data_IF_367929616245
#
_entry.id   IF_367929616245
#
_cell.length_a   1.000
_cell.length_b   1.000
_cell.length_c   1.000
_cell.angle_alpha   90.00
_cell.angle_beta   90.00
_cell.angle_gamma   90.00
#
_symmetry.space_group_name_H-M   'P 1'
#
loop_
_entity.id
_entity.type
_entity.pdbx_description
1 polymer ?
#
# COMPACT_ATOMS: atom_id res chain seq x y z
N UNK A 1 10.56 26.53 1.88
CA UNK A 1 8.94 25.82 2.71
C UNK A 1 9.81 24.19 3.20
N UNK A 2 9.88 24.32 4.95
CA UNK A 2 9.68 23.45 5.41
C UNK A 2 8.56 22.31 5.01
N UNK A 3 8.49 21.39 4.56
CA UNK A 3 7.72 20.32 4.54
C UNK A 3 7.80 18.74 4.65
N UNK A 4 7.22 18.48 5.17
CA UNK A 4 7.86 16.54 5.73
C UNK A 4 6.92 15.87 4.01
N UNK A 5 7.50 15.04 3.68
CA UNK A 5 7.27 14.17 2.82
C UNK A 5 6.61 12.70 3.27
N UNK A 6 5.43 12.65 2.65
CA UNK A 6 5.19 11.21 3.49
C UNK A 6 4.64 9.93 2.04
N UNK A 7 5.57 8.93 1.91
CA UNK A 7 5.25 8.54 0.94
C UNK A 7 5.20 7.22 1.01
N UNK A 8 3.93 6.39 0.60
CA UNK A 8 3.34 4.95 0.23
C UNK A 8 3.71 4.44 -0.66
N UNK A 9 5.04 3.66 0.00
CA UNK A 9 5.51 2.17 -0.65
C UNK A 9 4.95 0.91 -0.39
N UNK A 10 5.64 0.51 -0.88
CA UNK A 10 5.24 -1.35 -1.17
C UNK A 10 6.18 -2.37 -1.01
N UNK A 11 5.50 -3.77 -0.42
CA UNK A 11 6.06 -4.26 0.51
C UNK A 11 6.53 -5.30 -1.45
N UNK A 12 6.51 -4.50 -2.14
CA UNK A 12 7.28 -5.38 -3.76
C UNK A 12 8.13 -4.77 -3.95
N UNK A 13 8.99 -4.01 -3.14
CA UNK A 13 10.44 -4.12 -2.44
C UNK A 13 11.38 -5.37 -2.33
N UNK A 14 10.61 -6.31 -2.27
CA UNK A 14 10.85 -7.55 -1.01
C UNK A 14 10.84 -8.35 -2.01
N UNK A 15 12.20 -9.65 -2.16
CA UNK A 15 11.51 -10.87 -2.94
C UNK A 15 10.73 -11.77 -2.36
N UNK A 16 9.86 -11.68 -1.41
CA UNK A 16 8.80 -12.73 -0.61
C UNK A 16 9.50 -14.26 -0.33
N UNK A 17 10.83 -13.91 -0.03
CA UNK A 17 11.78 -15.29 0.15
C UNK A 17 11.56 -15.73 1.78
N UNK A 18 11.07 -14.86 2.21
CA UNK A 18 11.19 -14.99 3.83
C UNK A 18 9.64 -14.61 4.43
N UNK A 19 9.56 -15.56 5.48
CA UNK A 19 8.22 -15.22 6.53
C UNK A 19 7.52 -14.05 6.71
N UNK A 20 8.74 -13.43 6.88
CA UNK A 20 8.81 -11.69 7.53
C UNK A 20 9.95 -10.89 7.06
N UNK A 21 9.81 -9.95 7.02
CA UNK A 21 10.56 -9.04 6.86
C UNK A 21 10.63 -7.26 7.58
N UNK A 22 11.37 -6.92 8.54
CA UNK A 22 11.72 -5.36 8.99
C UNK A 22 11.86 -4.38 7.98
N UNK A 23 11.69 -3.26 8.46
CA UNK A 23 12.31 -2.08 8.40
C UNK A 23 13.40 -2.04 7.76
N UNK A 24 14.40 -2.29 8.12
CA UNK A 24 15.77 -1.92 8.18
C UNK A 24 16.31 -3.73 7.01
N UNK A 25 15.21 -4.42 6.59
CA UNK A 25 15.66 -5.58 6.12
C UNK A 25 16.02 -4.70 4.58
N UNK A 26 17.14 -5.91 3.73
CA UNK A 26 17.96 -4.86 2.72
C UNK A 26 17.08 -5.96 1.48
N UNK A 27 16.07 -4.47 0.71
CA UNK A 27 15.38 -4.80 -0.16
C UNK A 27 15.91 -5.40 -1.45
N UNK A 28 15.08 -6.32 -2.16
CA UNK A 28 15.42 -7.17 -2.93
C UNK A 28 14.11 -7.39 -4.38
N UNK A 29 13.69 -6.58 -4.98
CA UNK A 29 12.59 -6.45 -5.83
C UNK A 29 12.75 -7.43 -6.70
N UNK A 30 12.05 -8.01 -7.35
CA UNK A 30 11.48 -9.25 -8.39
C UNK A 30 10.72 -8.48 -9.21
N UNK A 31 10.52 -7.15 -9.62
CA UNK A 31 10.27 -6.77 -10.86
C UNK A 31 9.84 -5.07 -10.80
N UNK A 32 10.03 -4.94 -12.10
CA UNK A 32 9.65 -2.83 -12.38
C UNK A 32 9.09 -2.50 -11.59
N UNK A 33 8.22 -2.69 -10.83
CA UNK A 33 6.98 -2.06 -10.25
C UNK A 33 8.09 -1.88 -8.70
N UNK A 34 8.41 -2.82 -8.26
CA UNK A 34 9.36 -3.12 -6.47
C UNK A 34 10.44 -2.00 -7.19
N UNK A 35 10.71 -1.73 -8.36
CA UNK A 35 12.27 -1.56 -8.80
C UNK A 35 12.03 -0.15 -8.38
N UNK A 36 10.96 0.47 -9.15
CA UNK A 36 10.78 2.05 -9.45
C UNK A 36 10.22 2.05 -7.70
N UNK A 37 9.46 1.45 -6.97
CA UNK A 37 9.14 1.80 -5.67
C UNK A 37 10.61 2.26 -4.71
N UNK A 38 11.74 1.08 -4.65
CA UNK A 38 12.69 0.83 -4.00
C UNK A 38 13.46 2.30 -4.32
N UNK A 39 13.48 2.42 -5.82
CA UNK A 39 14.52 4.00 -6.11
C UNK A 39 13.56 5.05 -5.72
N UNK A 40 12.07 5.07 -5.58
CA UNK A 40 11.64 6.38 -5.01
C UNK A 40 12.33 6.60 -3.40
N UNK A 41 12.07 5.36 -2.56
CA UNK A 41 12.89 5.31 -1.16
C UNK A 41 13.87 5.99 -1.53
N UNK A 42 14.69 5.93 -1.66
CA UNK A 42 16.03 6.15 -1.76
C UNK A 42 16.17 7.66 -2.13
N UNK A 43 15.48 8.41 -2.85
CA UNK A 43 15.48 9.98 -3.47
C UNK A 43 14.22 10.24 -1.93
N UNK A 44 13.82 9.59 -1.04
CA UNK A 44 12.72 10.71 -0.13
C UNK A 44 13.74 10.19 0.70
N UNK A 45 14.75 9.41 0.84
CA UNK A 45 15.77 9.48 2.19
C UNK A 45 16.60 10.34 1.99
N UNK A 46 16.80 10.75 1.53
CA UNK A 46 17.97 12.21 0.76
C UNK A 46 17.43 13.60 1.72
N UNK A 47 16.31 13.43 2.12
CA UNK A 47 15.20 14.35 2.55
C UNK A 47 15.62 14.68 4.26
N UNK A 48 15.33 15.77 4.96
CA UNK A 48 15.48 15.91 6.19
C UNK A 48 14.13 15.53 7.03
N UNK A 49 13.42 15.40 6.29
CA UNK A 49 11.85 15.42 7.15
C UNK A 49 11.13 14.38 6.21
N UNK A 50 11.17 13.24 6.31
CA UNK A 50 9.92 12.30 5.60
C UNK A 50 9.52 11.00 6.34
N UNK A 51 8.96 10.97 5.98
CA UNK A 51 7.71 9.32 6.90
C UNK A 51 7.67 8.54 5.55
N UNK A 52 8.06 7.23 5.29
CA UNK A 52 8.08 6.16 4.28
C UNK A 52 7.01 5.35 5.11
N UNK A 53 5.70 4.54 4.21
CA UNK A 53 5.32 3.54 5.11
C UNK A 53 4.41 2.73 4.02
N UNK A 54 5.36 1.50 4.59
CA UNK A 54 5.08 0.57 3.25
C UNK A 54 4.07 -0.08 3.48
N UNK A 55 3.45 -0.71 2.51
CA UNK A 55 1.75 -1.26 2.90
C UNK A 55 2.07 -2.58 1.88
N UNK A 56 0.97 -3.19 1.64
CA UNK A 56 0.32 -4.11 0.63
C UNK A 56 -0.91 -3.82 0.14
N UNK A 57 -1.86 -4.84 -0.08
CA UNK A 57 -3.13 -4.80 -0.61
C UNK A 57 -3.94 -3.38 -0.09
N UNK A 58 -3.71 -2.69 -0.08
CA UNK A 58 -4.75 -1.55 0.23
C UNK A 58 -6.06 -2.21 -0.47
N UNK A 59 -7.04 -2.11 1.27
CA UNK A 59 -8.24 -2.14 0.87
C UNK A 59 -9.50 -1.06 1.78
N UNK A 60 -10.52 -0.98 1.43
CA UNK A 60 -11.15 0.00 2.00
C UNK A 60 -12.86 0.24 1.81
N UNK A 61 -13.95 0.72 2.48
CA UNK A 61 -15.24 0.71 1.98
C UNK A 61 -15.20 2.09 1.12
N UNK A 62 -15.51 2.72 0.31
CA UNK A 62 -16.09 3.75 -0.83
C UNK A 62 -17.39 3.75 -1.03
N UNK A 63 -17.95 4.90 -0.41
CA UNK A 63 -19.33 5.37 -0.46
C UNK A 63 -19.76 5.39 -1.84
N UNK A 64 -20.85 4.80 -2.21
CA UNK A 64 -21.89 4.93 -3.64
C UNK A 64 -21.54 6.41 -4.18
N UNK A 65 -21.74 7.05 -3.57
CA UNK A 65 -21.70 8.79 -3.64
C UNK A 65 -20.61 9.41 -4.33
N UNK A 66 -19.48 8.72 -3.56
CA UNK A 66 -18.33 8.85 -3.96
C UNK A 66 -17.51 8.49 -5.30
N UNK A 67 -18.36 7.25 -5.29
CA UNK A 67 -17.82 6.55 -6.83
C UNK A 67 -18.67 7.29 -7.55
N UNK A 68 -20.21 7.51 -7.79
CA UNK A 68 -20.80 8.01 -9.06
C UNK A 68 -20.13 9.53 -9.39
N UNK A 69 -19.11 10.04 -8.22
CA UNK A 69 -18.86 11.60 -9.17
C UNK A 69 -17.30 11.09 -10.23
N UNK A 70 -16.95 10.37 -9.98
CA UNK A 70 -15.50 9.59 -11.01
C UNK A 70 -15.88 8.60 -11.81
N UNK A 71 -16.67 9.18 -13.16
CA UNK A 71 -17.25 8.52 -13.99
C UNK A 71 -16.67 7.63 -15.14
N UNK A 72 -15.63 7.41 -14.06
CA UNK A 72 -14.52 6.38 -15.07
C UNK A 72 -14.25 5.44 -14.68
N UNK A 73 -14.56 5.06 -13.25
CA UNK A 73 -14.28 4.04 -12.43
C UNK A 73 -15.07 3.16 -12.24
N UNK A 74 -15.59 2.05 -13.54
CA UNK A 74 -16.59 1.16 -13.45
C UNK A 74 -15.56 -0.56 -12.65
N UNK A 75 -14.67 -0.24 -12.29
CA UNK A 75 -14.09 -1.26 -11.73
C UNK A 75 -14.19 -1.07 -10.31
N UNK A 76 -14.13 -2.17 -9.27
CA UNK A 76 -14.22 -2.36 -8.01
C UNK A 76 -13.09 -2.22 -7.74
N UNK A 77 -13.04 -0.53 -6.36
CA UNK A 77 -11.44 0.16 -6.14
C UNK A 77 -10.70 -0.57 -5.32
N UNK A 78 -11.20 -2.02 -4.98
CA UNK A 78 -9.70 -2.52 -4.29
C UNK A 78 -10.33 -4.09 -4.17
N UNK A 79 -9.10 -5.21 -4.38
CA UNK A 79 -9.35 -6.57 -4.80
C UNK A 79 -10.50 -7.39 -4.13
N UNK A 80 -11.07 -6.88 -2.43
CA UNK A 80 -11.33 -7.05 -1.82
C UNK A 80 -13.37 -6.81 -2.11
N UNK A 81 -13.22 -5.49 -2.40
CA UNK A 81 -14.11 -5.28 -3.00
C UNK A 81 -14.87 -5.85 -4.19
N UNK A 82 -13.74 -6.31 -4.94
CA UNK A 82 -13.80 -7.21 -6.53
C UNK A 82 -14.67 -8.51 -6.42
N UNK A 83 -13.78 -9.19 -4.72
CA UNK A 83 -14.10 -10.65 -4.76
C UNK A 83 -15.43 -10.76 -4.25
N UNK A 84 -15.77 -9.52 -3.35
CA UNK A 84 -17.17 -9.49 -2.78
C UNK A 84 -18.53 -9.38 -3.91
N UNK A 85 -17.54 -8.70 -4.74
CA UNK A 85 -19.20 -8.16 -5.83
C UNK A 85 -18.95 -9.33 -6.84
N UNK A 86 -18.09 -9.91 -6.64
CA UNK A 86 -17.93 -11.35 -7.85
C UNK A 86 -18.70 -12.35 -7.16
N UNK A 87 -18.78 -12.47 -6.14
CA UNK A 87 -19.38 -13.42 -5.10
C UNK A 87 -20.91 -13.73 -4.87
N UNK A 88 -20.94 -12.05 -5.01
CA UNK A 88 -22.36 -11.82 -4.91
C UNK A 88 -23.43 -12.11 -6.42
N UNK A 89 -23.03 -11.91 -7.26
CA UNK A 89 -23.18 -12.27 -8.83
C UNK A 89 -23.17 -13.60 -8.80
N UNK A 90 -22.69 -14.75 -8.03
CA UNK A 90 -22.40 -16.05 -8.20
C UNK A 90 -20.95 -16.36 -9.61
N UNK A 91 -20.37 -15.40 -9.29
CA UNK A 91 -19.82 -15.68 -10.64
C UNK A 91 -18.05 -16.13 -10.06
N UNK A 92 -17.93 -17.72 -10.82
CA UNK A 92 -16.68 -18.19 -10.67
C UNK A 92 -15.36 -16.85 -11.14
N UNK A 93 -14.75 -16.98 -10.39
CA UNK A 93 -13.65 -16.43 -9.87
C UNK A 93 -12.08 -17.31 -10.02
N UNK A 94 -11.05 -16.79 -10.23
CA UNK A 94 -9.48 -17.55 -10.73
C UNK A 94 -8.93 -16.80 -9.81
N UNK A 95 -8.49 -17.05 -8.54
CA UNK A 95 -7.20 -16.31 -7.69
C UNK A 95 -6.45 -17.56 -7.55
N UNK A 96 -5.24 -16.68 -7.63
CA UNK A 96 -3.65 -16.94 -7.40
C UNK A 96 -3.65 -17.00 -5.74
N UNK A 97 -3.33 -18.63 -5.74
CA UNK A 97 -3.70 -19.48 -4.04
C UNK A 97 -2.44 -19.36 -3.55
N UNK A 98 -1.04 -19.35 -3.95
CA UNK A 98 0.55 -19.31 -3.67
C UNK A 98 0.89 -17.98 -2.80
N UNK A 99 0.36 -17.12 -3.60
CA UNK A 99 0.65 -15.54 -2.89
C UNK A 99 0.23 -15.55 -1.58
N UNK A 100 1.14 -15.31 -0.20
CA UNK A 100 1.09 -14.96 0.55
C UNK A 100 0.64 -13.35 0.65
N UNK A 101 0.08 -12.27 1.49
CA UNK A 101 -0.16 -11.38 1.92
C UNK A 101 -0.80 -10.59 2.74
N UNK A 102 -0.39 -9.51 2.84
CA UNK A 102 -0.66 -8.96 4.26
C UNK A 102 -1.79 -7.65 4.21
N UNK A 103 -2.75 -7.73 3.74
CA UNK A 103 -3.53 -6.66 3.42
C UNK A 103 -3.94 -5.30 4.52
N UNK A 104 -3.93 -4.18 4.26
CA UNK A 104 -3.90 -3.37 5.02
C UNK A 104 -5.07 -2.32 5.01
N UNK A 105 -5.78 -2.22 5.49
CA UNK A 105 -6.92 -1.35 5.59
C UNK A 105 -6.49 0.09 5.55
N UNK A 106 -7.03 1.33 4.89
CA UNK A 106 -7.09 2.34 4.23
C UNK A 106 -7.14 3.22 5.45
N UNK A 107 -7.98 3.16 6.45
CA UNK A 107 -8.31 3.71 7.51
C UNK A 107 -7.40 3.65 8.63
N UNK A 108 -7.13 2.30 9.15
CA UNK A 108 -5.69 2.11 9.70
C UNK A 108 -4.18 3.13 9.58
N UNK A 109 -4.16 2.91 7.88
CA UNK A 109 -2.81 3.43 7.18
C UNK A 109 -2.78 4.79 7.56
N UNK A 110 -4.41 5.36 7.60
CA UNK A 110 -4.22 7.14 7.53
C UNK A 110 -4.66 7.63 8.99
N UNK A 111 -4.74 6.75 9.98
CA UNK A 111 -4.28 6.95 11.26
C UNK A 111 -3.21 7.03 12.11
N UNK A 112 -2.47 5.38 10.97
CA UNK A 112 -0.53 5.48 11.79
C UNK A 112 -0.39 6.65 11.33
N UNK A 113 -0.02 7.13 9.87
CA UNK A 113 0.10 8.34 9.15
C UNK A 113 -0.23 9.79 10.27
N UNK A 114 -1.10 9.86 10.53
CA UNK A 114 -1.73 11.18 11.63
C UNK A 114 -0.77 10.71 12.90
N UNK A 115 -0.97 9.65 13.46
CA UNK A 115 0.31 9.33 14.89
C UNK A 115 1.44 9.44 14.96
N UNK A 116 2.01 9.26 13.47
CA UNK A 116 3.09 9.42 13.00
C UNK A 116 3.59 10.90 12.83
N UNK A 117 2.99 12.00 12.04
CA UNK A 117 2.91 12.85 12.61
C UNK A 117 2.76 13.87 13.58
N UNK A 118 2.21 13.47 14.40
CA UNK A 118 2.17 14.11 15.80
C UNK A 118 2.74 13.93 16.29
N UNK A 119 3.72 12.80 16.08
CA UNK A 119 5.25 12.24 17.04
C UNK A 119 6.27 12.53 16.72
N UNK A 120 6.40 13.95 15.35
CA UNK A 120 7.28 13.96 14.66
C UNK A 120 8.53 12.86 14.01
N UNK A 121 7.45 11.62 13.81
CA UNK A 121 8.52 10.82 13.73
C UNK A 121 9.30 10.61 12.06
N UNK A 122 10.71 10.71 11.73
CA UNK A 122 11.21 10.19 10.60
C UNK A 122 11.68 9.31 10.49
N UNK A 123 11.32 8.26 9.27
CA UNK A 123 12.01 6.90 8.80
C UNK A 123 11.06 6.30 8.20
N UNK A 124 10.81 5.18 8.16
CA UNK A 124 10.13 4.12 7.64
C UNK A 124 9.42 3.26 8.55
N UNK A 125 8.09 3.01 8.69
CA UNK A 125 6.64 2.04 8.99
C UNK A 125 6.16 0.79 8.05
N UNK A 126 5.84 0.01 8.58
CA UNK A 126 4.94 -1.15 8.09
C UNK A 126 3.55 -0.80 8.63
#
# INVERSE_FOLDING_TARGET
>A
LQCKLIQISSDGIFSGRTESYAEDDTPNPLNYYGETKLQSENEVKNLTDYLICRTNLLYGYVSQTKLNKRSNYSKSTNFVLWVLSELNKNNHIRIVDDQLSNPTLVDNLSRIIQLMELKYYIGICW
#
